data_IF_999094092619
#
_entry.id   IF_999094092619
#
_cell.length_a   1.000
_cell.length_b   1.000
_cell.length_c   1.000
_cell.angle_alpha   90.00
_cell.angle_beta   90.00
_cell.angle_gamma   90.00
#
_symmetry.space_group_name_H-M   'P 1'
#
loop_
_entity.id
_entity.type
_entity.pdbx_description
1 polymer ?
#
# COMPACT_ATOMS: atom_id res chain seq x y z
N UNK A 1 -15.02 40.60 -49.43
CA UNK A 1 -14.04 39.86 -50.08
C UNK A 1 -13.38 39.12 -48.75
N UNK A 2 -13.32 37.45 -48.67
CA UNK A 2 -12.99 36.69 -48.30
C UNK A 2 -13.22 36.98 -46.45
N UNK A 3 -14.14 36.62 -45.79
CA UNK A 3 -14.05 35.85 -44.72
C UNK A 3 -13.67 34.27 -44.91
N UNK A 4 -12.39 34.41 -45.37
CA UNK A 4 -11.55 33.12 -44.69
C UNK A 4 -11.13 32.92 -43.36
N UNK A 5 -12.19 32.53 -42.57
CA UNK A 5 -11.96 32.22 -41.53
C UNK A 5 -10.62 31.37 -41.08
N UNK A 6 -9.74 31.62 -40.31
CA UNK A 6 -8.53 31.41 -39.92
C UNK A 6 -8.51 29.93 -38.88
N UNK A 7 -9.16 29.29 -39.50
CA UNK A 7 -9.39 28.04 -38.51
C UNK A 7 -7.86 27.15 -38.82
N UNK A 8 -6.81 27.37 -39.01
CA UNK A 8 -5.57 26.85 -39.03
C UNK A 8 -4.88 28.17 -38.08
N UNK A 9 -4.99 29.13 -37.91
CA UNK A 9 -4.08 29.77 -36.71
C UNK A 9 -5.02 29.71 -35.35
N UNK A 10 -6.45 29.16 -35.80
CA UNK A 10 -7.44 28.85 -34.50
C UNK A 10 -6.95 27.70 -33.84
N UNK A 11 -7.05 26.58 -35.16
CA UNK A 11 -6.45 25.18 -34.78
C UNK A 11 -4.90 25.41 -34.13
N UNK A 12 -4.10 25.97 -34.35
CA UNK A 12 -2.18 26.50 -33.50
C UNK A 12 -2.98 26.61 -32.29
N UNK A 13 -3.29 27.48 -31.98
CA UNK A 13 -3.46 28.59 -30.93
C UNK A 13 -4.49 27.52 -29.95
N UNK A 14 -4.91 26.48 -30.86
CA UNK A 14 -5.88 25.64 -29.21
C UNK A 14 -4.45 24.57 -29.15
N UNK A 15 -4.23 24.04 -30.04
CA UNK A 15 -2.45 22.95 -29.74
C UNK A 15 -1.75 23.56 -29.41
N UNK A 16 -1.97 24.88 -29.25
CA UNK A 16 -0.42 25.21 -27.89
C UNK A 16 -0.74 25.65 -26.84
N UNK A 17 -2.54 25.80 -26.72
CA UNK A 17 -2.93 26.05 -25.33
C UNK A 17 -3.16 24.77 -24.53
N UNK A 18 -2.94 23.61 -25.48
CA UNK A 18 -3.42 22.41 -24.64
C UNK A 18 -1.78 21.51 -24.26
N UNK A 19 -1.06 22.02 -25.33
CA UNK A 19 -0.16 21.72 -25.30
C UNK A 19 0.63 22.52 -23.59
N UNK A 20 0.82 23.35 -23.70
CA UNK A 20 0.82 24.27 -22.48
C UNK A 20 0.25 24.16 -20.60
N UNK A 21 -1.20 23.45 -21.36
CA UNK A 21 -2.33 22.73 -20.11
C UNK A 21 -1.35 21.39 -19.83
N UNK A 22 -0.91 20.75 -20.57
CA UNK A 22 -0.23 19.18 -20.33
C UNK A 22 1.17 19.66 -19.85
N UNK A 23 1.88 20.39 -20.04
CA UNK A 23 3.05 20.91 -19.41
C UNK A 23 2.63 21.07 -17.84
N UNK A 24 1.64 22.55 -17.72
CA UNK A 24 1.23 22.30 -16.87
C UNK A 24 0.74 21.33 -15.43
N UNK A 25 -0.07 20.32 -15.97
CA UNK A 25 -0.45 19.49 -15.52
C UNK A 25 0.87 18.67 -14.65
N UNK A 26 1.78 18.25 -16.03
CA UNK A 26 3.31 17.39 -15.29
C UNK A 26 4.20 17.92 -14.37
N UNK A 27 3.86 19.48 -14.75
CA UNK A 27 4.78 20.19 -13.39
C UNK A 27 3.92 19.86 -11.94
N UNK A 28 2.53 20.05 -11.97
CA UNK A 28 1.88 20.10 -10.32
C UNK A 28 2.14 18.66 -10.29
N UNK A 29 2.00 17.43 -11.43
CA UNK A 29 2.08 16.28 -10.76
C UNK A 29 3.49 15.94 -9.95
N UNK A 30 4.79 16.17 -10.21
CA UNK A 30 6.08 16.22 -10.27
C UNK A 30 5.88 16.66 -8.66
N UNK A 31 5.51 18.16 -8.61
CA UNK A 31 5.92 19.08 -7.45
C UNK A 31 4.95 18.14 -6.14
N UNK A 32 3.48 17.80 -6.26
CA UNK A 32 2.98 16.43 -5.78
C UNK A 32 3.59 15.69 -5.41
N UNK A 33 4.08 14.43 -6.28
CA UNK A 33 4.92 13.99 -5.93
C UNK A 33 6.47 13.74 -5.09
N UNK A 34 7.47 15.20 -5.38
CA UNK A 34 8.06 15.48 -4.14
C UNK A 34 7.48 15.81 -2.90
N UNK A 35 6.45 16.45 -2.92
CA UNK A 35 6.02 16.58 -2.04
C UNK A 35 5.40 15.44 -0.90
N UNK A 36 4.43 14.67 -1.74
CA UNK A 36 4.34 13.49 -0.94
C UNK A 36 5.29 12.50 -0.65
N UNK A 37 6.45 12.54 -1.44
CA UNK A 37 8.23 11.37 -1.00
C UNK A 37 8.07 12.42 0.34
N UNK A 38 8.61 13.60 0.59
CA UNK A 38 9.07 13.62 1.56
C UNK A 38 8.35 13.92 2.96
N UNK A 39 7.03 13.82 2.67
CA UNK A 39 6.27 13.76 4.49
C UNK A 39 6.39 11.86 4.67
N UNK A 40 6.08 11.32 3.38
CA UNK A 40 6.19 9.74 3.39
C UNK A 40 7.48 8.68 4.28
N UNK A 41 8.52 9.71 3.42
CA UNK A 41 9.66 9.31 4.19
C UNK A 41 9.90 9.25 5.68
N UNK A 42 9.45 10.52 5.87
CA UNK A 42 9.67 10.24 7.44
C UNK A 42 8.83 9.66 8.02
N UNK A 43 7.95 8.85 7.81
CA UNK A 43 7.18 7.50 8.21
C UNK A 43 7.84 6.48 8.04
N UNK A 44 8.46 5.91 6.22
CA UNK A 44 9.29 5.06 5.84
C UNK A 44 10.57 4.95 7.18
N UNK A 45 11.48 6.02 7.57
CA UNK A 45 12.44 6.00 8.25
C UNK A 45 12.14 5.92 9.87
N UNK A 46 10.68 6.11 10.42
CA UNK A 46 10.49 5.56 11.74
C UNK A 46 9.35 4.32 11.59
N UNK A 47 9.27 3.84 10.55
CA UNK A 47 8.97 2.25 10.49
C UNK A 47 10.14 1.39 10.65
N UNK A 48 11.05 1.95 9.81
CA UNK A 48 12.43 0.82 9.55
C UNK A 48 12.73 1.16 10.95
N UNK A 49 13.07 1.96 11.68
CA UNK A 49 13.74 1.82 12.84
C UNK A 49 12.73 0.99 14.41
N UNK A 50 11.70 1.33 13.81
CA UNK A 50 10.92 0.37 15.21
C UNK A 50 10.86 -1.44 14.32
N UNK A 51 11.31 -1.11 13.23
CA UNK A 51 11.16 -2.74 12.38
C UNK A 51 12.81 -3.86 12.84
N UNK A 52 14.08 -2.63 13.27
CA UNK A 52 14.98 -2.76 13.49
C UNK A 52 15.26 -3.18 14.83
N UNK A 53 14.26 -2.06 15.72
CA UNK A 53 14.10 -2.25 17.68
C UNK A 53 13.19 -3.70 17.93
N UNK A 54 12.29 -4.07 16.76
CA UNK A 54 11.77 -5.67 16.55
C UNK A 54 12.70 -6.22 16.88
N UNK A 55 13.74 -6.37 15.47
CA UNK A 55 14.26 -7.45 15.40
C UNK A 55 15.64 -7.66 15.99
N UNK A 56 16.03 -6.62 17.04
CA UNK A 56 16.71 -6.62 18.18
C UNK A 56 16.72 -7.27 19.54
N UNK A 57 15.18 -7.44 19.20
CA UNK A 57 14.74 -8.41 20.71
C UNK A 57 15.56 -9.80 20.28
N UNK A 58 14.60 -10.65 21.70
CA UNK A 58 15.24 -12.30 21.85
C UNK A 58 13.47 -12.72 21.04
N UNK A 59 14.20 -13.94 20.45
CA UNK A 59 13.14 -14.56 19.66
C UNK A 59 11.71 -14.50 20.09
N UNK A 60 11.80 -14.95 21.14
CA UNK A 60 10.48 -15.31 22.34
C UNK A 60 9.76 -13.95 22.85
N UNK A 61 10.36 -12.76 22.66
CA UNK A 61 10.15 -11.78 23.19
C UNK A 61 8.71 -11.00 21.48
N UNK A 62 9.27 -11.81 20.53
CA UNK A 62 8.70 -11.23 19.16
C UNK A 62 7.83 -12.09 18.54
N UNK A 63 7.59 -13.14 19.08
CA UNK A 63 6.24 -14.20 18.96
C UNK A 63 4.86 -13.69 18.96
N UNK A 64 4.73 -13.55 17.91
CA UNK A 64 4.09 -14.85 17.07
C UNK A 64 5.18 -14.09 15.83
N UNK A 65 5.69 -13.60 15.69
CA UNK A 65 6.65 -12.72 14.81
C UNK A 65 8.13 -13.48 14.17
N UNK A 66 7.95 -13.86 12.80
CA UNK A 66 8.94 -14.81 12.59
C UNK A 66 10.67 -13.79 11.94
N UNK A 67 9.70 -13.25 11.00
CA UNK A 67 10.41 -12.16 9.72
C UNK A 67 9.55 -10.85 9.97
N UNK A 68 10.37 -9.94 10.26
CA UNK A 68 9.61 -8.78 9.77
C UNK A 68 11.42 -7.56 8.86
N UNK A 69 10.46 -7.10 7.80
CA UNK A 69 11.52 -6.40 7.08
C UNK A 69 10.80 -5.30 6.32
N UNK A 70 11.60 -4.63 5.67
CA UNK A 70 11.44 -3.62 4.43
C UNK A 70 12.33 -3.94 3.02
N UNK A 71 11.78 -3.40 1.83
CA UNK A 71 12.22 -3.73 0.61
C UNK A 71 12.01 -2.46 -0.04
N UNK A 72 12.85 -1.29 -0.77
CA UNK A 72 12.79 -0.69 -1.26
C UNK A 72 12.72 -1.09 -2.94
N UNK A 73 11.85 -0.77 -3.74
CA UNK A 73 12.35 -0.60 -5.40
C UNK A 73 12.35 0.93 -5.64
N UNK A 74 13.74 1.00 -6.10
CA UNK A 74 13.88 2.88 -6.37
C UNK A 74 13.34 3.48 -7.36
N UNK A 75 13.51 1.93 -8.69
CA UNK A 75 12.90 2.49 -10.02
C UNK A 75 10.96 2.74 -9.62
N UNK A 76 10.75 2.58 -8.86
CA UNK A 76 9.19 2.66 -8.82
C UNK A 76 8.03 3.84 -7.51
N UNK A 77 9.67 4.21 -7.20
CA UNK A 77 9.57 4.76 -5.37
C UNK A 77 8.72 4.05 -4.57
N UNK A 78 8.99 2.79 -4.59
CA UNK A 78 7.91 2.26 -3.85
C UNK A 78 8.59 1.31 -2.28
N UNK A 79 7.46 1.31 -1.47
CA UNK A 79 8.05 1.12 -0.31
C UNK A 79 7.64 -0.48 0.55
N UNK A 80 7.83 -1.59 0.83
CA UNK A 80 7.44 -2.60 0.65
C UNK A 80 7.74 -2.70 2.34
N UNK A 81 6.34 -3.01 2.96
CA UNK A 81 6.72 -3.63 4.56
C UNK A 81 6.23 -5.12 4.80
N UNK A 82 7.04 -5.90 5.29
CA UNK A 82 6.30 -7.14 5.25
C UNK A 82 6.52 -7.99 6.60
N UNK A 83 5.98 -9.09 7.14
CA UNK A 83 5.97 -9.87 8.41
C UNK A 83 5.65 -11.20 8.02
N UNK A 84 5.77 -12.15 8.83
CA UNK A 84 5.56 -13.51 8.56
C UNK A 84 5.28 -13.68 10.17
N UNK A 85 4.75 -15.16 10.13
CA UNK A 85 4.36 -15.71 11.55
C UNK A 85 3.67 -17.25 11.17
N UNK A 86 3.69 -18.07 11.81
CA UNK A 86 3.11 -19.04 12.00
C UNK A 86 1.41 -18.75 12.72
N UNK A 87 0.37 -19.50 11.87
CA UNK A 87 -0.71 -19.14 12.36
C UNK A 87 -1.60 -20.45 12.74
N UNK A 88 -2.09 -21.09 13.60
CA UNK A 88 -2.98 -21.94 13.58
C UNK A 88 -4.39 -21.78 12.97
N UNK A 89 -4.75 -22.69 12.00
CA UNK A 89 -6.40 -22.52 11.34
C UNK A 89 -6.76 -23.91 11.84
N UNK A 90 -8.04 -23.90 11.99
CA UNK A 90 -9.13 -24.96 12.75
C UNK A 90 -9.28 -25.04 10.99
N UNK A 91 -9.14 -26.59 10.68
CA UNK A 91 -9.81 -26.80 9.26
C UNK A 91 -10.93 -27.68 9.72
N UNK A 92 -12.75 -27.22 9.39
CA UNK A 92 -13.51 -28.07 9.35
C UNK A 92 -13.27 -29.25 8.31
N UNK A 93 -12.59 -30.14 8.14
CA UNK A 93 -13.01 -31.70 8.11
C UNK A 93 -14.24 -32.17 8.42
N UNK A 94 -15.90 -31.55 8.05
CA UNK A 94 -16.73 -33.01 8.33
C UNK A 94 -17.05 -32.45 10.30
N UNK A 95 -18.19 -32.49 10.26
CA UNK A 95 -19.10 -32.42 11.71
C UNK A 95 -18.33 -32.73 13.44
N UNK A 96 -17.42 -33.31 12.96
CA UNK A 96 -17.21 -33.33 14.71
C UNK A 96 -15.97 -33.73 15.01
N UNK A 97 -14.85 -33.37 14.39
CA UNK A 97 -13.51 -33.42 14.51
C UNK A 97 -12.48 -31.92 13.80
N UNK A 98 -12.43 -30.81 14.04
CA UNK A 98 -11.57 -30.07 13.69
C UNK A 98 -10.03 -30.19 13.63
N UNK A 99 -9.27 -30.62 13.03
CA UNK A 99 -7.59 -30.44 12.38
C UNK A 99 -7.18 -29.13 13.12
N UNK A 100 -6.22 -28.59 13.88
CA UNK A 100 -5.81 -27.28 13.73
C UNK A 100 -4.45 -27.49 12.70
N UNK A 101 -4.48 -27.09 11.64
CA UNK A 101 -3.34 -27.08 10.74
C UNK A 101 -2.48 -25.80 11.11
N UNK A 102 -1.15 -25.87 11.36
CA UNK A 102 0.16 -24.43 11.60
C UNK A 102 0.38 -24.52 9.73
N UNK A 103 0.45 -23.04 9.74
CA UNK A 103 0.17 -22.51 7.89
C UNK A 103 1.23 -21.62 8.53
N UNK A 104 2.43 -21.25 7.52
CA UNK A 104 3.12 -20.09 7.26
C UNK A 104 2.29 -19.11 7.03
N UNK A 105 1.95 -17.70 7.61
CA UNK A 105 1.08 -16.64 7.16
C UNK A 105 2.79 -15.56 6.82
N UNK A 106 2.27 -14.68 5.76
CA UNK A 106 2.53 -13.43 5.17
C UNK A 106 1.82 -12.25 4.80
N UNK A 107 1.86 -11.23 5.93
CA UNK A 107 1.34 -9.99 5.54
C UNK A 107 2.90 -8.94 4.93
N UNK A 108 2.22 -8.54 3.96
CA UNK A 108 2.76 -7.51 2.92
C UNK A 108 2.00 -5.84 2.80
N UNK A 109 2.86 -4.85 3.58
CA UNK A 109 2.27 -3.20 2.79
C UNK A 109 2.81 -2.52 1.91
N UNK A 110 2.32 -2.64 0.83
CA UNK A 110 3.65 -1.94 -0.17
C UNK A 110 2.71 -0.17 -0.44
N UNK A 111 3.46 0.58 -0.68
CA UNK A 111 2.89 2.19 -0.46
C UNK A 111 3.57 2.64 -1.83
N UNK A 112 2.93 3.36 -2.68
CA UNK A 112 3.66 4.07 -3.74
C UNK A 112 2.55 4.98 -3.90
N UNK A 113 3.63 6.31 -3.86
CA UNK A 113 3.38 7.33 -3.89
C UNK A 113 2.79 7.86 -5.05
N UNK A 114 1.61 8.86 -4.77
CA UNK A 114 0.73 9.32 -6.01
C UNK A 114 1.78 10.86 -6.37
N UNK A 115 0.72 11.27 -7.49
CA UNK A 115 0.87 12.48 -8.07
C UNK A 115 -0.67 13.20 -7.60
N UNK A 116 -1.24 12.76 -6.80
CA UNK A 116 -2.25 13.75 -6.13
C UNK A 116 -1.68 14.18 -5.41
N UNK A 117 -1.67 15.19 -4.59
CA UNK A 117 -1.49 15.68 -3.43
C UNK A 117 -2.18 15.10 -2.10
N UNK A 118 -1.16 14.70 -1.54
CA UNK A 118 -1.63 14.51 0.30
C UNK A 118 -2.08 12.92 0.02
N UNK A 119 -1.80 12.08 -0.96
CA UNK A 119 -2.50 10.92 -1.55
C UNK A 119 -0.93 9.98 -1.60
N UNK A 120 -1.50 8.63 -1.18
CA UNK A 120 -0.52 7.95 -1.41
C UNK A 120 -1.54 6.56 -1.92
N UNK A 121 -1.04 5.65 -2.62
CA UNK A 121 -1.73 4.42 -3.39
C UNK A 121 -0.88 3.25 -2.28
N UNK A 122 -1.89 2.52 -1.60
CA UNK A 122 -1.34 1.18 -0.77
C UNK A 122 -2.19 -0.03 -1.02
N UNK A 123 -0.80 -0.78 -1.46
CA UNK A 123 -1.51 -2.65 -1.93
C UNK A 123 -1.18 -3.23 -0.13
N UNK A 124 -2.22 -3.86 0.62
CA UNK A 124 -2.52 -4.86 1.68
C UNK A 124 -2.36 -6.40 0.70
N UNK A 125 -1.56 -7.15 1.80
CA UNK A 125 -1.80 -8.53 1.44
C UNK A 125 -1.27 -9.37 2.49
N UNK A 126 -2.38 -10.36 2.60
CA UNK A 126 -2.07 -11.69 3.39
C UNK A 126 -1.94 -13.22 3.08
N UNK A 127 -0.88 -14.32 2.82
CA UNK A 127 -0.98 -15.10 2.76
C UNK A 127 -0.99 -15.95 3.69
N UNK A 128 -1.68 -17.00 3.14
CA UNK A 128 -0.88 -18.52 4.25
C UNK A 128 -0.34 -19.02 2.95
N UNK A 129 1.08 -20.41 3.48
CA UNK A 129 1.67 -21.41 3.20
C UNK A 129 0.07 -22.32 2.24
N UNK A 130 0.37 -22.68 1.80
CA UNK A 130 -0.33 -24.01 0.59
C UNK A 130 -0.16 -25.16 1.37
N UNK A 131 -0.50 -25.99 2.13
CA UNK A 131 -0.67 -27.29 2.49
C UNK A 131 -0.68 -28.22 1.13
N UNK A 132 0.15 -28.71 0.30
CA UNK A 132 0.02 -29.11 -0.53
C UNK A 132 -0.82 -30.87 -0.40
N UNK A 133 -1.25 -30.85 -1.91
CA UNK A 133 -2.24 -31.98 -2.52
C UNK A 133 -3.01 -32.19 -2.90
N UNK A 134 -3.33 -31.74 -4.01
CA UNK A 134 -4.48 -32.56 -5.01
C UNK A 134 -5.78 -31.73 -5.47
N UNK A 135 -6.12 -30.53 -4.82
CA UNK A 135 -7.36 -29.47 -5.67
C UNK A 135 -6.55 -28.21 -5.73
N UNK A 136 -6.58 -27.37 -6.85
CA UNK A 136 -6.40 -26.45 -7.77
C UNK A 136 -5.48 -25.36 -6.66
N UNK A 137 -4.66 -25.01 -7.53
CA UNK A 137 -3.71 -23.78 -7.47
C UNK A 137 -4.80 -22.42 -7.76
N UNK A 138 -4.95 -22.17 -6.60
CA UNK A 138 -5.99 -21.13 -6.54
C UNK A 138 -5.04 -20.16 -4.96
N UNK A 139 -4.28 -19.14 -5.66
CA UNK A 139 -3.29 -18.64 -4.74
C UNK A 139 -4.12 -17.18 -3.84
N UNK A 140 -4.38 -17.83 -2.53
CA UNK A 140 -5.03 -17.42 -1.75
C UNK A 140 -5.07 -16.21 -0.92
N UNK A 141 -4.35 -15.26 -2.17
CA UNK A 141 -3.88 -13.85 -2.06
C UNK A 141 -4.68 -12.94 -1.88
N UNK A 142 -4.88 -12.37 -0.77
CA UNK A 142 -6.03 -11.03 -0.45
C UNK A 142 -5.07 -9.93 -0.83
N UNK A 143 -5.36 -9.58 -2.20
CA UNK A 143 -4.21 -8.26 -2.64
C UNK A 143 -5.68 -7.04 -2.44
N UNK A 144 -5.83 -5.75 -1.45
CA UNK A 144 -7.07 -5.21 -1.16
C UNK A 144 -5.98 -4.29 -1.66
N UNK A 145 -6.55 -2.95 -2.59
CA UNK A 145 -5.68 -1.87 -2.50
C UNK A 145 -6.81 -0.57 -2.28
N UNK A 146 -5.77 0.52 -1.73
CA UNK A 146 -6.29 1.72 -1.37
C UNK A 146 -5.76 2.98 -1.51
N UNK A 147 -6.84 4.42 -1.23
CA UNK A 147 -5.81 5.53 -1.33
C UNK A 147 -5.68 5.77 -0.20
N UNK A 148 -4.81 6.36 0.88
CA UNK A 148 -4.55 6.70 1.95
C UNK A 148 -4.59 8.88 2.00
N UNK A 149 -5.11 9.14 2.86
CA UNK A 149 -4.44 10.56 3.11
C UNK A 149 -2.35 10.51 3.73
N UNK A 150 -1.94 11.56 3.34
CA UNK A 150 -0.48 11.40 4.27
C UNK A 150 -0.51 11.98 5.40
N UNK A 151 -1.55 13.05 5.56
CA UNK A 151 -2.09 14.09 6.75
C UNK A 151 -2.12 12.96 8.10
N UNK A 152 -2.71 11.68 7.96
CA UNK A 152 -2.73 10.98 8.72
C UNK A 152 -1.91 9.27 9.00
N UNK A 153 -0.40 10.05 8.82
CA UNK A 153 0.67 9.31 8.93
C UNK A 153 1.11 10.04 10.46
N UNK A 154 0.45 9.31 11.16
CA UNK A 154 1.30 9.67 12.82
C UNK A 154 1.93 8.58 13.35
N UNK A 155 2.45 8.92 14.85
CA UNK A 155 2.78 7.85 15.45
C UNK A 155 1.62 6.67 15.50
N UNK A 156 0.14 7.01 16.01
CA UNK A 156 -0.47 5.65 15.77
C UNK A 156 -0.76 5.01 14.79
N UNK A 157 -0.64 5.75 13.79
CA UNK A 157 -0.81 4.79 12.47
C UNK A 157 0.78 4.06 12.07
N UNK A 158 2.10 4.41 12.91
CA UNK A 158 3.24 3.61 12.87
C UNK A 158 3.07 2.67 13.75
N UNK A 159 2.49 2.66 15.05
CA UNK A 159 2.05 1.45 15.77
C UNK A 159 1.38 0.70 15.56
N UNK A 160 0.44 0.88 14.86
CA UNK A 160 -0.47 0.37 14.34
C UNK A 160 0.76 -0.97 13.40
N UNK A 161 0.78 0.08 12.27
CA UNK A 161 1.51 -0.78 10.75
C UNK A 161 2.50 -1.70 11.90
N UNK A 162 3.47 -1.53 12.67
CA UNK A 162 4.32 -2.59 13.27
C UNK A 162 3.37 -3.43 13.86
N UNK A 163 2.29 -3.25 14.84
CA UNK A 163 1.76 -4.46 15.58
C UNK A 163 0.51 -4.92 14.51
N UNK A 164 0.51 -4.94 13.40
CA UNK A 164 -0.15 -5.85 12.23
C UNK A 164 0.97 -6.32 11.55
N UNK A 165 2.29 -6.21 11.10
CA UNK A 165 3.42 -6.97 10.26
C UNK A 165 3.57 -7.68 11.27
N UNK A 166 3.39 -7.66 12.77
CA UNK A 166 3.67 -8.25 13.90
C UNK A 166 2.51 -9.81 14.50
N UNK A 167 1.26 -9.29 13.63
CA UNK A 167 0.22 -10.03 14.19
C UNK A 167 0.04 -9.81 15.51
N UNK A 168 0.17 -8.97 16.26
CA UNK A 168 -0.60 -8.35 17.23
C UNK A 168 -1.96 -8.14 16.92
N UNK A 169 -2.13 -7.03 15.79
CA UNK A 169 -3.12 -6.47 15.07
C UNK A 169 -3.78 -7.31 14.20
N UNK A 170 -4.96 -7.57 14.02
CA UNK A 170 -5.93 -8.42 13.16
C UNK A 170 -6.02 -7.66 11.43
N UNK A 171 -6.51 -8.17 10.62
CA UNK A 171 -6.56 -7.65 9.36
C UNK A 171 -7.50 -6.49 9.65
N UNK A 172 -8.73 -6.88 9.94
CA UNK A 172 -10.23 -6.13 10.44
C UNK A 172 -9.50 -4.70 11.03
N UNK A 173 -8.85 -5.34 12.24
CA UNK A 173 -8.83 -3.97 12.67
C UNK A 173 -7.79 -3.47 12.57
N UNK A 174 -7.16 -3.20 11.68
CA UNK A 174 -5.47 -2.82 10.90
C UNK A 174 -6.82 -1.79 9.53
N UNK A 175 -7.47 -2.46 9.06
CA UNK A 175 -8.27 -1.55 8.14
C UNK A 175 -8.58 -0.20 8.46
N UNK A 176 -9.70 -0.83 9.92
CA UNK A 176 -10.25 0.39 10.59
C UNK A 176 -9.20 1.38 10.72
N UNK A 177 -8.09 1.43 11.18
CA UNK A 177 -7.67 2.51 11.20
C UNK A 177 -6.08 2.96 9.91
N UNK A 178 -6.62 3.04 8.94
CA UNK A 178 -6.11 3.30 7.50
C UNK A 178 -6.87 4.27 7.36
N UNK A 179 -6.35 5.57 7.13
CA UNK A 179 -6.16 7.10 6.75
C UNK A 179 -6.86 7.24 5.49
N UNK A 180 -7.74 6.98 5.78
CA UNK A 180 -8.64 6.44 4.17
C UNK A 180 -8.46 7.91 3.45
N UNK A 181 -8.06 8.19 2.12
CA UNK A 181 -8.51 9.19 0.84
C UNK A 181 -10.42 8.98 1.17
N UNK A 182 -10.94 10.68 1.39
CA UNK A 182 -12.13 10.47 0.81
C UNK A 182 -12.20 10.13 -0.42
N UNK A 183 -13.45 9.68 -0.95
CA UNK A 183 -13.96 8.79 -2.30
C UNK A 183 -13.66 10.29 -2.63
N UNK A 184 -12.77 10.84 -3.68
CA UNK A 184 -12.73 11.78 -4.42
C UNK A 184 -13.45 10.99 -5.66
N UNK A 185 -14.58 11.59 -5.94
CA UNK A 185 -15.83 11.08 -6.55
C UNK A 185 -15.46 11.61 -8.23
N UNK A 186 -14.15 9.80 -8.34
CA UNK A 186 -13.49 9.78 -9.57
C UNK A 186 -15.26 9.11 -10.86
N UNK A 187 -16.26 10.58 -10.61
CA UNK A 187 -17.13 10.66 -11.64
C UNK A 187 -16.47 11.41 -12.60
N UNK A 188 -15.52 11.06 -13.57
CA UNK A 188 -14.97 11.08 -14.59
C UNK A 188 -13.99 10.26 -15.36
N UNK A 189 -15.07 8.94 -15.45
CA UNK A 189 -15.08 8.44 -17.17
C UNK A 189 -16.17 8.27 -17.45
#
# INVERSE_FOLDING_TARGET
>A
MADTNNWIEEAERKQNAFADEQEHKKIIQQVNIEENFKVFYIFVKSISNLIERVNNLAWEARKPSLELGMTEVEEHKCYEFYGSAYIYKKTFFSFFTGTRSKHLCWRRISFKISDHRNIIKVHISEMFSEKNIGTQSGNNERKEKYKLKLSGFNDKFEYNTINWLTFNLSNHDFKKQLPFADQSDDHLM
#
